data_IF_953994760553
#
_entry.id   IF_953994760553
#
_cell.length_a   1.000
_cell.length_b   1.000
_cell.length_c   1.000
_cell.angle_alpha   90.00
_cell.angle_beta   90.00
_cell.angle_gamma   90.00
#
_symmetry.space_group_name_H-M   'P 1'
#
loop_
_entity.id
_entity.type
_entity.pdbx_description
1 polymer ?
#
# COMPACT_ATOMS: atom_id res chain seq x y z
N UNK A 1 -3.22 -20.70 1.88
CA UNK A 1 -4.44 -21.12 0.00
C UNK A 1 -5.11 -20.11 0.74
N UNK A 2 -5.80 -19.74 2.04
CA UNK A 2 -6.61 -18.38 1.91
C UNK A 2 -5.91 -17.08 1.39
N UNK A 3 -4.82 -16.97 1.18
CA UNK A 3 -4.27 -15.55 0.51
C UNK A 3 -3.89 -15.47 -0.40
N UNK A 4 -4.08 -16.60 -1.55
CA UNK A 4 -4.05 -16.97 -2.94
C UNK A 4 -5.22 -16.32 -3.86
N UNK A 5 -6.69 -15.82 -3.47
CA UNK A 5 -7.47 -15.36 -4.15
C UNK A 5 -7.34 -13.67 -4.37
N UNK A 6 -6.73 -13.24 -3.00
CA UNK A 6 -6.50 -11.82 -2.54
C UNK A 6 -5.51 -11.34 -3.81
N UNK A 7 -4.82 -11.82 -3.73
CA UNK A 7 -3.42 -11.10 -5.19
C UNK A 7 -4.13 -11.39 -6.10
N UNK A 8 -4.81 -12.83 -7.06
CA UNK A 8 -5.63 -12.55 -7.84
C UNK A 8 -6.57 -11.81 -8.33
N UNK A 9 -7.40 -11.38 -7.44
CA UNK A 9 -8.76 -10.20 -6.96
C UNK A 9 -7.52 -8.58 -7.06
N UNK A 10 -7.01 -8.31 -6.88
CA UNK A 10 -6.22 -7.47 -6.60
C UNK A 10 -6.14 -6.86 -8.11
N UNK A 11 -5.41 -7.95 -8.99
CA UNK A 11 -4.62 -7.92 -9.92
C UNK A 11 -6.22 -7.72 -10.97
N UNK A 12 -7.01 -8.41 -11.21
CA UNK A 12 -7.74 -8.44 -11.80
C UNK A 12 -8.51 -7.13 -11.74
N UNK A 13 -8.83 -7.12 -10.30
CA UNK A 13 -9.92 -5.36 -10.34
C UNK A 13 -9.02 -4.25 -10.89
N UNK A 14 -7.47 -4.28 -10.34
CA UNK A 14 -7.38 -2.88 -11.41
C UNK A 14 -7.40 -2.75 -12.39
N UNK A 15 -7.10 -3.98 -13.23
CA UNK A 15 -7.66 -4.19 -14.21
C UNK A 15 -8.93 -3.36 -15.13
N UNK A 16 -9.94 -4.59 -14.65
CA UNK A 16 -11.07 -4.01 -14.96
C UNK A 16 -11.55 -2.31 -14.67
N UNK A 17 -10.73 -1.64 -13.06
CA UNK A 17 -10.95 -0.50 -12.91
C UNK A 17 -9.98 0.26 -14.32
N UNK A 18 -9.11 0.22 -14.04
CA UNK A 18 -8.24 0.78 -15.53
C UNK A 18 -9.13 0.61 -16.78
N UNK A 19 -9.69 -0.52 -17.46
CA UNK A 19 -10.28 -0.56 -18.53
C UNK A 19 -12.03 0.07 -18.68
N UNK A 20 -12.63 0.26 -17.20
CA UNK A 20 -13.81 0.76 -17.06
C UNK A 20 -13.67 2.52 -16.94
N UNK A 21 -12.21 2.64 -16.96
CA UNK A 21 -12.14 4.10 -16.76
C UNK A 21 -12.60 5.43 -17.65
N UNK A 22 -13.06 6.37 -17.95
CA UNK A 22 -12.96 7.69 -18.54
C UNK A 22 -11.84 7.50 -18.68
N UNK A 23 -11.48 8.10 -20.35
CA UNK A 23 -10.13 8.80 -21.02
C UNK A 23 -9.19 9.20 -20.15
N UNK A 24 -8.21 8.97 -19.97
CA UNK A 24 -7.21 9.91 -18.73
C UNK A 24 -7.54 9.58 -17.36
N UNK A 25 -8.07 8.81 -16.78
CA UNK A 25 -8.79 8.68 -15.62
C UNK A 25 -8.30 7.18 -15.13
N UNK A 26 -7.60 6.99 -15.70
CA UNK A 26 -7.24 5.07 -15.24
C UNK A 26 -6.67 5.03 -13.50
N UNK A 27 -5.23 5.74 -13.38
CA UNK A 27 -4.96 5.89 -12.10
C UNK A 27 -5.90 6.39 -11.25
N UNK A 28 -7.13 7.63 -11.18
CA UNK A 28 -8.15 7.47 -10.51
C UNK A 28 -9.05 6.73 -9.99
N UNK A 29 -9.10 5.57 -11.30
CA UNK A 29 -10.46 4.69 -11.08
C UNK A 29 -9.41 3.44 -10.24
N UNK A 30 -7.89 2.95 -10.19
CA UNK A 30 -7.75 2.07 -9.54
C UNK A 30 -7.13 2.71 -7.96
N UNK A 31 -7.27 3.78 -8.10
CA UNK A 31 -7.33 4.69 -6.84
C UNK A 31 -8.25 4.44 -5.73
N UNK A 32 -9.67 4.56 -6.74
CA UNK A 32 -10.96 4.78 -6.17
C UNK A 32 -10.88 3.04 -5.60
N UNK A 33 -10.53 1.73 -6.21
CA UNK A 33 -10.82 1.11 -5.79
C UNK A 33 -9.60 0.11 -4.48
N UNK A 34 -8.58 0.64 -4.70
CA UNK A 34 -7.38 0.95 -3.48
C UNK A 34 -8.15 1.72 -2.41
N UNK A 35 -8.84 2.97 -2.55
CA UNK A 35 -9.42 3.13 -1.74
C UNK A 35 -10.36 2.15 -0.49
N UNK A 36 -11.40 1.16 -1.15
CA UNK A 36 -11.79 0.42 -0.52
C UNK A 36 -11.20 -0.28 0.26
N UNK A 37 -9.76 -0.90 0.02
CA UNK A 37 -8.90 -1.24 1.04
C UNK A 37 -8.59 -0.73 2.07
N UNK A 38 -8.46 1.19 1.87
CA UNK A 38 -7.78 1.91 2.57
C UNK A 38 -8.47 2.00 4.09
N UNK A 39 -9.95 2.46 3.21
CA UNK A 39 -11.90 2.19 4.28
C UNK A 39 -12.18 0.60 5.15
N UNK A 40 -11.58 -0.34 4.89
CA UNK A 40 -11.46 -1.23 5.68
C UNK A 40 -10.64 -1.23 6.19
N UNK A 41 -9.11 -0.73 6.33
CA UNK A 41 -8.26 -0.65 7.00
C UNK A 41 -8.64 0.27 8.07
N UNK A 42 -9.06 1.36 7.84
CA UNK A 42 -9.64 2.67 8.76
C UNK A 42 -10.62 2.27 9.75
N UNK A 43 -11.39 1.29 9.63
CA UNK A 43 -13.25 0.83 10.13
C UNK A 43 -13.11 -0.64 10.53
N UNK A 44 -12.93 -1.73 9.17
CA UNK A 44 -12.90 -2.99 9.16
C UNK A 44 -12.21 -3.43 10.28
N UNK A 45 -10.93 -3.60 10.37
CA UNK A 45 -9.83 -4.07 11.59
C UNK A 45 -10.12 -3.42 12.53
N UNK A 46 -10.60 -2.42 12.88
CA UNK A 46 -11.09 -2.00 14.20
C UNK A 46 -12.40 -2.50 14.99
N UNK A 47 -13.22 -2.29 14.17
CA UNK A 47 -14.74 -3.14 14.55
C UNK A 47 -14.64 -5.00 14.44
N UNK A 48 -13.76 -5.40 13.50
CA UNK A 48 -13.89 -6.63 13.64
C UNK A 48 -13.16 -7.22 15.02
N UNK A 49 -11.81 -6.92 15.08
CA UNK A 49 -10.85 -6.57 16.42
C UNK A 49 -11.63 -6.07 17.80
N UNK A 50 -12.89 -4.99 17.79
CA UNK A 50 -13.61 -5.40 18.39
C UNK A 50 -14.68 -6.00 19.01
N UNK A 51 -15.10 -6.65 17.53
CA UNK A 51 -16.32 -7.92 17.57
C UNK A 51 -15.49 -9.10 18.12
N UNK A 52 -14.22 -9.27 17.54
CA UNK A 52 -13.65 -10.67 18.01
C UNK A 52 -13.62 -10.60 19.65
N UNK A 53 -13.36 -9.23 20.26
CA UNK A 53 -13.06 -9.35 21.42
C UNK A 53 -14.06 -9.58 22.07
N UNK A 54 -15.22 -9.02 22.30
CA UNK A 54 -16.58 -8.64 22.94
C UNK A 54 -17.55 -10.12 23.21
N UNK A 55 -17.43 -10.63 21.45
CA UNK A 55 -18.45 -11.60 20.99
C UNK A 55 -17.94 -12.93 21.10
N UNK A 56 -17.19 -12.57 19.92
CA UNK A 56 -16.64 -13.98 18.72
C UNK A 56 -16.14 -13.88 17.99
N UNK A 57 -14.71 -14.60 17.70
CA UNK A 57 -14.18 -14.64 16.19
C UNK A 57 -14.62 -15.25 15.58
N UNK A 58 -15.39 -16.07 15.78
CA UNK A 58 -16.48 -17.18 14.56
C UNK A 58 -17.39 -16.16 13.82
N UNK A 59 -18.19 -15.09 14.65
CA UNK A 59 -19.28 -14.18 14.78
C UNK A 59 -18.44 -13.22 13.28
N UNK A 60 -17.32 -12.59 13.64
CA UNK A 60 -16.67 -11.89 13.10
C UNK A 60 -16.21 -12.22 11.61
N UNK A 61 -15.62 -13.65 11.52
CA UNK A 61 -15.66 -14.34 10.29
C UNK A 61 -16.89 -15.22 9.06
N UNK A 62 -17.97 -14.79 10.24
CA UNK A 62 -19.29 -15.25 9.86
C UNK A 62 -19.75 -13.93 8.80
N UNK A 63 -19.68 -12.48 9.34
CA UNK A 63 -20.08 -11.11 9.06
C UNK A 63 -19.24 -11.02 7.73
N UNK A 64 -17.96 -11.54 7.98
CA UNK A 64 -17.34 -11.20 6.52
C UNK A 64 -17.44 -12.19 5.25
N UNK A 65 -17.63 -13.54 5.85
CA UNK A 65 -18.17 -14.32 4.97
C UNK A 65 -19.56 -13.90 4.53
N UNK A 66 -20.47 -13.53 5.27
CA UNK A 66 -21.70 -12.63 4.37
C UNK A 66 -21.82 -11.97 3.47
N UNK A 67 -21.26 -10.91 4.21
CA UNK A 67 -20.43 -9.41 3.57
C UNK A 67 -19.79 -10.07 2.04
N UNK A 68 -19.04 -10.92 1.81
CA UNK A 68 -18.16 -11.65 1.03
C UNK A 68 -19.50 -11.48 -0.70
N UNK A 69 -20.75 -12.59 -0.14
CA UNK A 69 -21.49 -12.75 -0.90
C UNK A 69 -22.72 -11.69 -1.32
N UNK A 70 -23.06 -10.88 -0.41
CA UNK A 70 -23.07 -9.59 -0.75
C UNK A 70 -22.12 -9.06 -1.82
N UNK A 71 -20.81 -8.39 -1.75
CA UNK A 71 -20.27 -7.85 -2.72
C UNK A 71 -20.07 -9.16 -4.36
N UNK A 72 -20.15 -10.23 -4.08
CA UNK A 72 -20.22 -10.95 -5.43
C UNK A 72 -21.62 -10.63 -6.17
N UNK A 73 -22.68 -10.81 -5.06
CA UNK A 73 -23.96 -10.14 -6.21
C UNK A 73 -23.65 -9.23 -6.62
N UNK A 74 -23.19 -8.08 -5.99
CA UNK A 74 -22.67 -6.26 -6.79
C UNK A 74 -22.26 -6.67 -7.74
N UNK A 75 -21.10 -7.28 -7.92
CA UNK A 75 -20.11 -7.53 -9.11
C UNK A 75 -20.62 -8.00 -10.31
N UNK A 76 -21.46 -9.31 -9.51
CA UNK A 76 -22.18 -9.93 -10.66
C UNK A 76 -23.29 -8.85 -11.76
N UNK A 77 -24.24 -7.88 -10.69
CA UNK A 77 -25.24 -7.32 -11.45
C UNK A 77 -24.42 -6.10 -11.90
N UNK A 78 -23.37 -5.18 -11.24
CA UNK A 78 -23.28 -3.83 -11.50
C UNK A 78 -21.92 -3.84 -12.67
N UNK A 79 -21.13 -4.84 -12.25
CA UNK A 79 -19.43 -4.76 -13.14
C UNK A 79 -20.13 -5.43 -14.72
N UNK A 80 -19.92 -4.82 -16.21
CA UNK A 80 -20.10 -5.07 -16.95
C UNK A 80 -18.88 -5.96 -17.58
N UNK A 81 -19.49 -6.80 -18.00
CA UNK A 81 -18.59 -7.65 -19.29
C UNK A 81 -17.37 -6.95 -19.66
N UNK A 82 -15.90 -7.35 -19.54
CA UNK A 82 -14.88 -6.71 -20.04
C UNK A 82 -14.19 -7.33 -20.87
N UNK A 83 -13.67 -6.90 -22.23
CA UNK A 83 -13.05 -7.74 -23.64
C UNK A 83 -12.14 -8.78 -22.84
N UNK A 84 -12.04 -9.63 -23.21
CA UNK A 84 -11.25 -10.43 -21.89
C UNK A 84 -9.68 -10.40 -23.05
N UNK A 85 -8.95 -10.37 -21.99
CA UNK A 85 -7.34 -9.88 -22.48
C UNK A 85 -6.88 -11.27 -23.34
N UNK A 86 -5.98 -11.16 -24.44
CA UNK A 86 -5.54 -12.26 -25.04
C UNK A 86 -5.08 -13.36 -24.35
N UNK A 87 -5.70 -14.58 -24.75
CA UNK A 87 -5.22 -15.60 -23.95
C UNK A 87 -3.53 -15.43 -24.49
N UNK A 88 -2.86 -15.54 -23.87
CA UNK A 88 -1.17 -15.22 -23.80
C UNK A 88 -0.57 -16.98 -23.18
N UNK A 89 -1.38 -17.90 -22.76
CA UNK A 89 -1.03 -18.87 -21.95
C UNK A 89 -0.01 -18.78 -21.00
N UNK A 90 0.43 -19.30 -20.12
CA UNK A 90 0.96 -19.01 -18.78
C UNK A 90 2.42 -18.79 -19.05
N UNK A 91 3.39 -19.23 -20.23
CA UNK A 91 4.16 -18.95 -20.66
C UNK A 91 4.44 -17.33 -21.34
N UNK A 92 3.05 -16.93 -21.59
CA UNK A 92 3.00 -15.81 -22.02
C UNK A 92 2.85 -14.74 -20.95
N UNK A 93 2.02 -15.11 -20.19
CA UNK A 93 2.18 -14.02 -19.22
C UNK A 93 3.38 -13.93 -18.29
N UNK A 94 4.42 -14.42 -18.84
CA UNK A 94 6.02 -14.08 -17.88
C UNK A 94 6.51 -13.45 -18.54
N UNK A 95 6.17 -13.34 -19.56
CA UNK A 95 6.99 -12.61 -21.07
C UNK A 95 7.22 -11.10 -20.66
N UNK A 96 6.80 -10.95 -19.81
CA UNK A 96 6.95 -9.03 -19.35
C UNK A 96 8.21 -8.87 -18.79
N UNK A 97 8.37 -9.88 -17.95
CA UNK A 97 9.44 -10.28 -17.42
C UNK A 97 11.27 -9.94 -17.84
N UNK A 98 10.52 -10.15 -19.36
CA UNK A 98 11.77 -9.80 -20.08
C UNK A 98 12.75 -8.77 -20.37
N UNK A 99 11.56 -7.64 -20.05
CA UNK A 99 11.71 -6.42 -20.05
C UNK A 99 12.37 -5.99 -18.76
N UNK A 100 13.51 -4.94 -18.67
CA UNK A 100 13.82 -4.81 -17.41
C UNK A 100 12.64 -3.26 -16.74
N UNK A 101 11.85 -3.13 -17.15
CA UNK A 101 11.28 -1.73 -16.77
C UNK A 101 10.34 -2.43 -15.73
N UNK A 102 9.69 -3.78 -15.41
CA UNK A 102 8.90 -4.66 -14.65
C UNK A 102 9.84 -4.86 -13.33
N UNK A 103 11.24 -4.76 -13.98
CA UNK A 103 11.84 -5.25 -12.49
C UNK A 103 11.95 -4.20 -11.77
N UNK A 104 12.67 -2.56 -12.20
CA UNK A 104 12.95 -1.86 -11.77
C UNK A 104 11.71 -0.99 -10.73
N UNK A 105 10.36 -1.58 -11.66
CA UNK A 105 9.04 -0.85 -11.02
C UNK A 105 8.95 -1.44 -9.75
N UNK A 106 8.83 -3.17 -9.43
CA UNK A 106 8.69 -4.20 -8.81
C UNK A 106 9.67 -3.79 -7.70
N UNK A 107 11.42 -3.64 -8.04
CA UNK A 107 12.16 -3.26 -7.01
C UNK A 107 12.02 -2.12 -6.09
N UNK A 108 11.21 -1.01 -7.08
CA UNK A 108 10.96 0.28 -6.82
C UNK A 108 9.80 -0.07 -5.60
N UNK A 109 8.76 -0.95 -5.72
CA UNK A 109 7.63 -0.96 -4.88
C UNK A 109 8.35 -1.82 -4.21
N UNK A 110 8.99 -2.85 -3.72
CA UNK A 110 9.64 -3.78 -2.43
C UNK A 110 10.23 -2.39 -1.83
N UNK A 111 11.25 -2.11 -2.64
CA UNK A 111 11.86 -0.75 -1.40
C UNK A 111 11.24 -0.09 -0.84
N UNK A 112 10.54 1.26 -1.99
CA UNK A 112 9.86 1.73 -1.26
C UNK A 112 8.96 1.40 -0.14
N UNK A 113 8.21 0.77 -0.30
CA UNK A 113 7.30 0.09 1.04
C UNK A 113 8.38 -0.71 2.24
N UNK A 114 9.16 -1.18 1.75
CA UNK A 114 9.92 -1.83 2.89
C UNK A 114 10.05 -0.49 3.68
N UNK A 115 10.78 0.53 2.92
CA UNK A 115 11.53 1.69 3.57
C UNK A 115 10.60 2.25 4.45
N UNK A 116 9.05 2.42 4.40
CA UNK A 116 7.61 2.48 5.43
C UNK A 116 7.26 2.03 5.85
N UNK A 117 8.02 0.34 6.21
CA UNK A 117 7.46 -0.81 6.85
C UNK A 117 8.57 -1.27 8.16
N UNK A 118 9.95 -0.32 7.95
CA UNK A 118 11.11 -0.46 8.49
C UNK A 118 10.31 0.25 10.05
N UNK A 119 9.64 1.40 9.44
CA UNK A 119 9.29 2.26 10.71
C UNK A 119 7.71 2.01 11.35
N UNK A 120 7.08 1.97 10.00
CA UNK A 120 5.43 1.47 10.71
C UNK A 120 5.07 0.60 11.35
N UNK A 121 5.83 -0.65 11.32
CA UNK A 121 6.01 -1.86 12.19
C UNK A 121 6.52 -1.81 13.99
N UNK A 122 7.00 0.03 13.83
CA UNK A 122 7.20 0.30 15.15
C UNK A 122 6.83 1.57 15.79
N UNK A 123 5.95 1.71 14.97
CA UNK A 123 5.14 3.16 15.33
C UNK A 123 4.51 3.38 16.61
N UNK A 124 3.21 2.07 16.95
CA UNK A 124 3.42 2.21 18.31
C UNK A 124 4.34 2.55 19.69
N UNK A 125 5.22 2.12 19.75
CA UNK A 125 6.35 1.87 20.72
C UNK A 125 6.82 3.57 20.51
N UNK A 126 7.52 3.85 19.08
CA UNK A 126 7.75 4.86 19.29
C UNK A 126 6.70 6.19 19.61
N UNK A 127 5.68 6.30 19.45
CA UNK A 127 4.64 7.15 19.55
C UNK A 127 4.02 7.15 21.27
N UNK A 128 4.97 5.63 21.62
CA UNK A 128 4.29 5.82 23.29
C UNK A 128 5.53 6.08 23.98
N UNK A 129 6.94 5.38 23.53
CA UNK A 129 8.03 5.27 24.50
C UNK A 129 9.15 6.98 24.04
N UNK A 130 9.15 6.96 22.82
CA UNK A 130 9.68 8.50 22.59
C UNK A 130 8.95 9.61 22.60
N UNK A 131 8.00 9.50 22.14
CA UNK A 131 6.71 10.74 21.49
C UNK A 131 6.03 11.13 23.29
N UNK A 132 6.18 10.22 24.11
CA UNK A 132 5.46 10.21 25.18
C UNK A 132 3.71 10.35 24.97
N UNK A 133 2.97 9.16 24.18
CA UNK A 133 1.36 9.40 24.26
C UNK A 133 1.08 8.47 24.77
N UNK A 134 0.24 8.60 25.58
CA UNK A 134 -0.85 7.59 26.60
C UNK A 134 -1.15 6.30 25.72
N UNK A 135 -0.96 4.84 25.71
CA UNK A 135 -1.05 3.67 25.26
C UNK A 135 -2.89 3.79 24.37
N UNK A 136 -3.56 4.17 25.17
CA UNK A 136 -5.20 4.51 24.99
C UNK A 136 -5.69 5.07 23.71
N UNK A 137 -4.58 6.75 23.15
CA UNK A 137 -4.13 7.70 22.27
C UNK A 137 -3.69 6.90 21.09
N UNK A 138 -3.32 5.65 21.09
CA UNK A 138 -2.95 4.78 19.64
C UNK A 138 -4.28 4.83 19.12
N UNK A 139 -5.41 3.90 19.27
CA UNK A 139 -6.14 3.70 18.41
C UNK A 139 -6.27 5.38 17.59
N UNK A 140 -6.72 6.04 18.18
CA UNK A 140 -6.65 7.50 17.64
C UNK A 140 -6.13 7.94 16.49
N UNK A 141 -4.96 7.53 16.89
CA UNK A 141 -3.49 8.13 16.11
C UNK A 141 -3.72 7.35 14.97
N UNK A 142 -3.95 5.78 15.24
CA UNK A 142 -3.97 4.82 13.87
C UNK A 142 -4.93 5.18 13.03
N UNK A 143 -6.21 5.38 13.45
CA UNK A 143 -7.11 6.54 12.22
C UNK A 143 -6.71 7.54 11.63
N UNK A 144 -5.85 8.85 12.25
CA UNK A 144 -5.68 9.51 11.38
C UNK A 144 -4.68 8.39 10.63
N UNK A 145 -3.46 7.99 10.71
CA UNK A 145 -2.64 7.92 10.18
C UNK A 145 -3.70 7.01 8.62
N UNK A 146 -4.69 6.17 8.97
CA UNK A 146 -6.08 5.72 7.96
C UNK A 146 -6.53 6.63 6.93
N UNK A 147 -6.91 7.43 7.93
CA UNK A 147 -7.63 8.81 6.82
C UNK A 147 -6.10 9.48 6.15
N UNK A 148 -4.84 9.41 6.62
CA UNK A 148 -3.42 10.08 5.54
C UNK A 148 -3.29 8.76 4.51
N UNK A 149 -3.76 7.61 4.69
CA UNK A 149 -4.07 6.80 3.34
C UNK A 149 -4.70 6.61 2.58
N UNK A 150 -5.90 6.97 3.38
CA UNK A 150 -7.10 7.58 1.88
C UNK A 150 -7.10 8.55 1.16
N UNK A 151 -6.26 9.87 2.48
CA UNK A 151 -6.49 11.00 1.30
C UNK A 151 -5.25 10.98 0.44
N UNK A 152 -4.08 10.27 0.61
CA UNK A 152 -3.00 9.90 -0.09
C UNK A 152 -3.09 8.61 -1.10
N UNK A 153 -4.13 8.42 -1.16
CA UNK A 153 -4.65 6.99 -1.98
C UNK A 153 -5.40 8.10 -3.16
N UNK A 154 -6.12 8.81 -2.95
CA UNK A 154 -6.96 9.66 -3.51
C UNK A 154 -5.94 10.75 -4.64
N UNK A 155 -5.50 11.44 -3.59
CA UNK A 155 -4.54 12.60 -4.46
C UNK A 155 -3.56 11.92 -5.35
N UNK A 156 -2.88 10.77 -5.29
CA UNK A 156 -1.64 10.12 -6.10
C UNK A 156 -2.27 9.82 -7.29
N UNK A 157 -4.18 8.47 -7.10
CA UNK A 157 -4.44 8.25 -8.27
C UNK A 157 -5.02 9.70 -9.56
N UNK A 158 -5.45 10.74 -8.76
CA UNK A 158 -5.86 12.06 -9.46
C UNK A 158 -4.46 13.42 -9.87
N UNK A 159 -3.47 12.92 -9.04
CA UNK A 159 -2.36 13.65 -9.71
C UNK A 159 -1.44 13.04 -10.90
N UNK A 160 -1.46 11.52 -10.58
CA UNK A 160 -0.77 10.80 -12.10
C UNK A 160 -1.72 10.54 -12.91
N UNK A 161 -2.84 11.21 -12.99
CA UNK A 161 -3.77 11.48 -14.24
C UNK A 161 -3.19 12.74 -15.21
N UNK A 162 -3.39 13.76 -13.88
CA UNK A 162 -2.87 14.85 -14.22
C UNK A 162 -1.83 15.20 -15.20
N UNK A 163 -0.31 14.08 -14.56
CA UNK A 163 0.85 14.42 -14.79
C UNK A 163 1.89 13.57 -15.30
N UNK A 164 1.80 12.47 -14.80
CA UNK A 164 2.45 10.95 -15.42
C UNK A 164 2.54 10.22 -13.86
N UNK A 165 2.07 8.93 -14.79
CA UNK A 165 2.22 7.75 -13.24
C UNK A 165 3.62 7.75 -12.43
N UNK A 166 4.61 8.01 -13.55
CA UNK A 166 5.94 7.97 -13.56
C UNK A 166 6.21 9.06 -12.17
N UNK A 167 6.24 10.23 -12.67
CA UNK A 167 6.50 11.11 -12.09
C UNK A 167 5.77 11.72 -10.37
N UNK A 168 5.00 11.00 -10.82
CA UNK A 168 3.78 11.50 -9.19
C UNK A 168 4.68 9.98 -8.38
N UNK A 169 4.77 8.97 -9.17
CA UNK A 169 5.55 7.72 -7.79
C UNK A 169 6.94 8.47 -7.53
N UNK A 170 7.44 8.38 -8.09
CA UNK A 170 9.16 9.39 -7.88
C UNK A 170 8.73 10.06 -6.76
N UNK A 171 7.73 11.39 -7.44
CA UNK A 171 8.08 12.66 -6.67
C UNK A 171 7.28 11.86 -4.88
N UNK A 172 6.18 11.47 -4.69
CA UNK A 172 5.90 10.78 -3.59
C UNK A 172 6.68 9.47 -2.74
N UNK A 173 7.22 8.92 -3.78
CA UNK A 173 8.44 8.10 -3.00
C UNK A 173 9.64 9.05 -2.60
N UNK A 174 10.33 9.87 -2.89
CA UNK A 174 11.44 10.79 -2.94
C UNK A 174 10.73 11.98 -1.39
N UNK A 175 9.48 12.19 -1.01
CA UNK A 175 8.72 12.73 -0.37
C UNK A 175 8.61 11.82 1.00
N UNK A 176 8.40 10.61 1.12
CA UNK A 176 8.59 9.43 2.28
C UNK A 176 10.23 9.44 2.23
N UNK A 177 11.19 9.20 1.71
CA UNK A 177 12.44 9.63 2.42
C UNK A 177 12.34 10.25 2.93
N UNK A 178 12.19 11.67 2.68
CA UNK A 178 12.27 13.12 3.71
C UNK A 178 11.97 12.82 4.63
N UNK A 179 10.42 12.18 4.84
CA UNK A 179 9.44 12.35 5.51
C UNK A 179 9.82 11.10 6.87
N UNK A 180 10.26 10.52 6.38
CA UNK A 180 11.56 9.33 7.33
C UNK A 180 12.31 9.73 8.09
N UNK A 181 13.42 10.66 7.15
CA UNK A 181 14.14 11.15 8.04
C UNK A 181 13.81 12.48 8.84
N UNK A 182 13.10 13.09 9.09
CA UNK A 182 11.74 14.17 9.67
C UNK A 182 11.65 13.48 11.20
N UNK A 183 11.06 12.10 10.69
CA UNK A 183 10.38 11.31 12.23
C UNK A 183 11.59 11.01 12.75
N UNK A 184 13.05 10.37 12.28
CA UNK A 184 14.27 10.25 13.13
C UNK A 184 14.63 11.08 13.76
N UNK A 185 15.07 12.57 13.30
CA UNK A 185 15.25 13.69 13.98
C UNK A 185 14.23 13.80 15.29
N UNK A 186 12.87 14.49 14.95
CA UNK A 186 11.78 14.85 15.57
C UNK A 186 10.88 13.84 16.08
N UNK A 187 10.99 12.76 15.93
CA UNK A 187 10.16 11.80 16.67
C UNK A 187 9.71 12.00 18.39
N UNK A 188 10.77 12.96 19.42
CA UNK A 188 10.24 13.31 20.46
C UNK A 188 9.30 14.47 20.55
N UNK A 189 8.78 15.13 19.27
CA UNK A 189 7.96 16.22 19.58
C UNK A 189 6.90 15.98 19.48
N UNK A 190 5.87 15.59 19.94
CA UNK A 190 4.62 14.46 19.99
C UNK A 190 3.48 15.04 18.76
N UNK A 191 3.22 16.18 18.77
CA UNK A 191 2.37 16.70 17.65
C UNK A 191 3.26 16.38 16.52
N UNK A 192 3.97 16.86 16.27
CA UNK A 192 5.13 16.78 14.81
C UNK A 192 5.06 14.79 14.87
N UNK A 193 5.44 14.14 15.18
CA UNK A 193 5.34 12.78 15.23
C UNK A 193 4.24 12.14 14.43
N UNK A 194 2.91 12.78 15.16
CA UNK A 194 1.58 12.65 14.47
C UNK A 194 1.51 12.99 13.17
N UNK A 195 1.87 14.53 12.84
CA UNK A 195 1.72 14.58 11.89
C UNK A 195 2.79 13.85 10.79
N UNK A 196 3.84 13.88 10.87
CA UNK A 196 4.85 12.95 10.15
C UNK A 196 4.31 11.41 9.68
N UNK A 197 3.86 10.97 10.69
CA UNK A 197 3.52 9.51 10.37
C UNK A 197 1.98 9.71 9.51
N UNK A 198 1.00 10.61 9.42
CA UNK A 198 0.40 10.86 8.84
C UNK A 198 0.56 11.33 6.78
N UNK A 199 1.54 12.29 7.28
CA UNK A 199 2.28 12.31 5.82
C UNK A 199 3.26 11.15 5.33
N UNK A 200 3.23 10.15 5.99
CA UNK A 200 4.18 9.25 5.41
C UNK A 200 3.17 8.39 4.96
N UNK A 201 2.18 7.93 6.06
CA UNK A 201 1.57 7.03 5.60
C UNK A 201 0.84 7.47 4.20
N UNK A 202 0.21 9.07 4.28
CA UNK A 202 -0.27 9.11 2.53
C UNK A 202 0.79 9.55 1.43
N UNK A 203 1.95 9.10 1.81
CA UNK A 203 3.12 8.88 0.85
C UNK A 203 3.19 7.65 0.79
N UNK A 204 3.02 6.30 1.04
CA UNK A 204 2.96 5.29 1.16
C UNK A 204 1.22 5.02 -0.04
N UNK A 205 0.46 5.43 0.29
CA UNK A 205 -0.75 5.26 -0.51
C UNK A 205 -0.73 6.06 -1.75
N UNK A 206 0.00 7.10 -1.48
CA UNK A 206 -0.31 8.05 -3.25
C UNK A 206 0.66 7.44 -3.69
N UNK A 207 1.72 6.51 -3.65
CA UNK A 207 3.04 5.73 -4.92
C UNK A 207 1.93 4.32 -5.14
N UNK A 208 0.46 3.73 -4.20
CA UNK A 208 0.12 2.51 -4.50
C UNK A 208 -0.36 3.12 -5.96
N UNK A 209 -1.69 3.67 -6.48
CA UNK A 209 -2.18 3.53 -7.83
C UNK A 209 -1.44 3.88 -9.16
N UNK A 210 -0.45 4.74 -8.81
CA UNK A 210 0.72 4.66 -9.77
C UNK A 210 1.51 4.17 -10.21
N UNK A 211 1.77 2.99 -9.54
CA UNK A 211 3.19 2.07 -9.71
C UNK A 211 1.78 0.74 -9.86
N UNK A 212 0.81 0.74 -9.36
CA UNK A 212 -0.52 -0.38 -10.13
C UNK A 212 -0.44 -0.13 -11.60
N UNK A 213 -0.81 1.07 -11.68
CA UNK A 213 -0.71 1.42 -13.48
C UNK A 213 0.30 1.20 -14.48
N UNK A 214 1.43 2.22 -13.85
CA UNK A 214 2.65 1.30 -14.72
C UNK A 214 2.91 0.03 -14.92
N UNK A 215 2.98 -0.90 -13.78
CA UNK A 215 3.08 -1.92 -14.22
C UNK A 215 2.09 -2.97 -14.78
N UNK A 216 1.06 -2.43 -14.94
CA UNK A 216 0.53 -3.25 -15.79
C UNK A 216 0.91 -2.72 -17.35
N UNK A 217 0.69 -1.68 -17.26
CA UNK A 217 1.35 -0.96 -18.87
C UNK A 217 2.74 -1.10 -19.57
N UNK A 218 3.59 -1.72 -18.73
CA UNK A 218 5.19 -2.15 -18.70
C UNK A 218 4.90 -3.78 -18.85
N UNK A 219 3.70 -4.42 -18.59
CA UNK A 219 3.07 -5.93 -18.88
C UNK A 219 2.80 -6.19 -20.05
N UNK A 220 2.77 -5.77 -20.67
CA UNK A 220 1.99 -5.93 -21.88
C UNK A 220 2.16 -7.41 -23.00
N UNK A 221 0.63 -8.39 -22.51
CA UNK A 221 1.29 -9.89 -22.93
C UNK A 221 0.93 -10.40 -21.66
N UNK A 222 1.04 -9.81 -20.58
CA UNK A 222 1.15 -10.57 -19.45
C UNK A 222 0.26 -9.68 -17.95
N UNK A 223 -0.76 -8.52 -18.51
CA UNK A 223 -1.33 -7.64 -17.16
C UNK A 223 -1.46 -8.50 -16.32
N UNK A 224 -1.98 -9.24 -16.37
CA UNK A 224 -2.86 -10.21 -15.06
C UNK A 224 -1.83 -10.16 -14.03
N UNK A 225 -0.51 -10.91 -14.80
CA UNK A 225 0.42 -11.10 -13.69
C UNK A 225 1.19 -10.12 -13.76
N UNK A 226 1.11 -9.27 -14.13
CA UNK A 226 2.03 -8.38 -13.94
C UNK A 226 1.16 -7.28 -13.06
N UNK A 227 0.12 -7.22 -12.60
CA UNK A 227 -0.73 -6.42 -12.05
C UNK A 227 -0.48 -7.66 -10.48
N UNK A 228 -1.06 -8.46 -10.51
CA UNK A 228 -0.57 -9.23 -9.54
C UNK A 228 0.48 -9.42 -8.63
N UNK A 229 1.87 -8.54 -9.35
CA UNK A 229 3.46 -9.25 -8.52
C UNK A 229 3.49 -7.85 -8.24
N UNK A 230 2.75 -6.65 -8.15
CA UNK A 230 2.74 -5.73 -7.59
C UNK A 230 2.36 -5.80 -6.05
N UNK A 231 1.58 -6.86 -5.86
CA UNK A 231 1.34 -7.32 -4.32
C UNK A 231 2.42 -8.16 -3.65
N UNK A 232 2.83 -9.36 -4.34
CA UNK A 232 4.24 -9.46 -4.28
C UNK A 232 5.36 -8.98 -3.74
N UNK A 233 5.35 -7.66 -4.65
CA UNK A 233 6.39 -6.55 -4.37
C UNK A 233 6.01 -6.41 -3.12
N UNK A 234 5.18 -5.77 -2.73
CA UNK A 234 4.79 -4.82 -2.08
C UNK A 234 4.65 -5.69 -0.62
N UNK A 235 3.85 -6.79 -0.10
CA UNK A 235 4.21 -7.60 0.66
C UNK A 235 5.67 -8.59 1.21
N UNK A 236 6.70 -8.35 0.31
CA UNK A 236 7.74 -9.05 0.18
C UNK A 236 8.69 -7.62 1.28
N UNK A 237 8.62 -6.32 0.38
CA UNK A 237 8.92 -5.27 1.13
C UNK A 237 8.41 -5.13 2.47
N UNK A 238 7.28 -4.98 2.75
CA UNK A 238 6.73 -5.40 4.45
C UNK A 238 7.66 -6.21 5.02
N UNK A 239 7.43 -7.26 4.50
CA UNK A 239 8.17 -8.02 5.29
C UNK A 239 9.95 -7.74 6.05
N UNK A 240 10.67 -7.62 4.47
CA UNK A 240 11.92 -7.06 4.38
C UNK A 240 12.45 -6.14 5.78
N UNK A 241 11.28 -4.69 5.27
CA UNK A 241 11.31 -3.82 5.72
C UNK A 241 11.01 -4.27 7.62
N UNK A 242 9.98 -4.34 8.06
CA UNK A 242 9.70 -5.09 9.25
C UNK A 242 10.79 -6.05 10.14
N UNK A 243 11.30 -6.61 9.06
CA UNK A 243 12.64 -7.22 9.77
C UNK A 243 13.91 -6.50 9.98
N UNK A 244 14.02 -5.86 8.66
CA UNK A 244 15.35 -5.03 9.30
C UNK A 244 14.87 -3.69 9.99
N UNK A 245 14.11 -3.28 10.20
CA UNK A 245 13.52 -1.92 10.82
C UNK A 245 13.58 -2.63 12.99
N UNK A 246 13.19 -4.08 13.10
CA UNK A 246 13.67 -4.76 13.94
C UNK A 246 15.21 -4.54 14.57
N UNK A 247 16.12 -4.56 13.32
CA UNK A 247 17.52 -4.86 13.91
C UNK A 247 18.02 -3.84 14.98
N UNK A 248 17.81 -2.64 14.40
CA UNK A 248 17.84 -1.60 15.58
C UNK A 248 17.71 -2.23 17.19
N UNK A 249 16.51 -2.85 16.76
CA UNK A 249 15.72 -2.50 18.34
C UNK A 249 16.51 -3.01 19.08
N UNK A 250 17.11 -4.98 18.35
CA UNK A 250 17.71 -5.94 19.18
C UNK A 250 19.18 -5.22 19.10
N UNK A 251 19.37 -4.47 18.85
CA UNK A 251 20.61 -3.72 19.11
C UNK A 251 20.12 -2.71 20.72
N UNK A 252 19.89 -2.63 21.25
CA UNK A 252 18.82 -1.75 22.59
C UNK A 252 18.72 -0.31 21.61
N UNK A 253 18.69 0.16 20.10
CA UNK A 253 18.67 1.19 20.36
C UNK A 253 17.09 1.54 20.48
N UNK A 254 16.96 3.17 20.27
CA UNK A 254 15.54 3.74 20.48
C UNK A 254 14.69 3.83 19.23
N UNK A 255 13.32 3.56 19.76
CA UNK A 255 12.58 3.47 18.65
C UNK A 255 12.36 3.99 17.19
N UNK A 256 13.43 5.60 17.18
CA UNK A 256 13.63 6.08 16.34
C UNK A 256 14.38 5.61 15.44
N UNK A 257 15.39 4.63 15.50
CA UNK A 257 16.14 4.45 14.25
C UNK A 257 15.53 3.46 13.11
N UNK A 258 14.21 3.06 13.24
CA UNK A 258 13.41 2.20 12.20
C UNK A 258 13.37 3.25 11.14
N UNK A 259 12.83 4.55 11.59
CA UNK A 259 12.82 5.62 10.25
C UNK A 259 13.81 5.58 9.76
N UNK A 260 14.91 5.38 10.24
CA UNK A 260 16.96 6.13 9.65
C UNK A 260 17.24 4.73 9.03
N UNK A 261 16.34 3.52 9.20
CA UNK A 261 17.26 2.43 8.11
C UNK A 261 16.28 2.61 7.16
N UNK A 262 14.66 2.81 7.51
CA UNK A 262 13.70 2.97 6.02
C UNK A 262 14.02 4.25 5.31
N UNK A 263 15.09 4.88 5.12
CA UNK A 263 14.97 6.02 4.12
C UNK A 263 16.30 5.81 3.31
N UNK A 264 17.34 4.94 3.67
CA UNK A 264 17.75 4.47 2.71
C UNK A 264 16.81 3.31 1.39
N UNK A 265 16.31 2.71 2.25
CA UNK A 265 15.44 1.86 0.96
C UNK A 265 14.25 2.79 0.29
N UNK A 266 13.64 3.59 1.09
CA UNK A 266 12.77 4.76 0.31
C UNK A 266 13.73 5.42 -0.74
N UNK A 267 14.81 6.12 -0.54
CA UNK A 267 15.83 6.19 -1.46
C UNK A 267 16.22 5.80 -2.57
N UNK A 268 16.24 4.06 -2.61
CA UNK A 268 16.61 3.44 -3.37
C UNK A 268 15.30 2.99 -4.22
N UNK A 269 13.99 2.98 -3.93
CA UNK A 269 12.67 3.11 -4.37
C UNK A 269 12.59 4.74 -5.36
N UNK A 270 12.84 5.63 -4.74
CA UNK A 270 13.09 7.10 -5.19
C UNK A 270 14.27 6.63 -7.03
N UNK A 271 15.23 6.16 -6.64
CA UNK A 271 16.10 6.21 -7.82
C UNK A 271 16.00 4.97 -8.62
N UNK A 272 15.02 3.89 -8.10
CA UNK A 272 14.64 3.13 -9.62
C UNK A 272 13.14 3.41 -10.14
N UNK A 273 12.89 5.02 -10.00
CA UNK A 273 11.85 5.37 -10.11
C UNK A 273 12.17 6.55 -11.65
N UNK A 274 13.35 7.11 -11.46
CA UNK A 274 13.97 8.26 -11.97
C UNK A 274 14.68 7.85 -13.19
#
# INVERSE_FOLDING_TARGET
>A
ISGLPHGAYFGVASIVAEKLADKGKGSEAVSIMIAGMTIANLFGVPLGTSLSASISWRLTFLLVGAWSVIIMYYIWRWVPQVENLPDTGLKGQFRFLKSPAPWLLLGATMLGNGGVFCWYSYVNPLLTHVSGFSPHSITFFMVLAGFGMVVGNLTGGKMSDKYTPGRVAAFAQGSICIVLLMIFFFAKVPWLSVLLMCLCTAGLFAVSSPQQVLLIRYSKGGEMLGAASVQVAFNLGNAIGAYCGGLPLQANMGYQYPALIGAPFALCGFILLT
#
